data_IF_355260829375
#
_entry.id   IF_355260829375
#
_cell.length_a   1.000
_cell.length_b   1.000
_cell.length_c   1.000
_cell.angle_alpha   90.00
_cell.angle_beta   90.00
_cell.angle_gamma   90.00
#
_symmetry.space_group_name_H-M   'P 1'
#
loop_
_entity.id
_entity.type
_entity.pdbx_description
1 polymer ?
#
# COMPACT_ATOMS: atom_id res chain seq x y z
N UNK A 1 -2.94 21.85 -57.07
CA UNK A 1 -3.43 23.19 -57.22
C UNK A 1 -3.27 23.76 -56.00
N UNK A 2 -1.85 24.60 -56.30
CA UNK A 2 -1.32 25.94 -55.61
C UNK A 2 -1.68 26.61 -54.89
N UNK A 3 -0.66 27.14 -54.27
CA UNK A 3 0.85 28.26 -54.08
C UNK A 3 1.02 27.52 -52.93
N UNK A 4 2.44 27.81 -52.86
CA UNK A 4 3.64 28.28 -52.95
C UNK A 4 4.10 30.08 -52.27
N UNK A 5 4.93 29.72 -51.59
CA UNK A 5 6.14 31.00 -51.23
C UNK A 5 5.43 32.03 -50.66
N UNK A 6 6.11 33.02 -50.07
CA UNK A 6 7.99 33.52 -50.09
C UNK A 6 8.04 34.27 -48.89
N UNK A 7 9.15 34.02 -47.86
CA UNK A 7 10.28 34.92 -48.08
C UNK A 7 11.26 35.26 -47.07
N UNK A 8 12.23 35.26 -47.23
CA UNK A 8 13.72 35.08 -47.34
C UNK A 8 14.19 36.70 -47.36
N UNK A 9 15.17 36.67 -45.77
CA UNK A 9 16.53 37.82 -46.06
C UNK A 9 16.35 38.86 -45.19
N UNK A 10 16.83 39.21 -44.61
CA UNK A 10 18.70 39.81 -44.82
C UNK A 10 19.35 40.36 -43.66
N UNK A 11 20.41 39.47 -44.06
CA UNK A 11 21.31 40.43 -42.89
C UNK A 11 21.59 41.77 -42.72
N UNK A 12 22.33 42.35 -42.15
CA UNK A 12 23.26 43.46 -41.91
C UNK A 12 24.17 43.47 -40.39
N UNK A 13 25.37 43.38 -40.97
CA UNK A 13 26.64 43.69 -39.83
C UNK A 13 26.48 45.31 -39.93
N UNK A 14 27.08 45.61 -38.59
CA UNK A 14 27.66 47.27 -38.50
C UNK A 14 28.53 46.66 -37.41
N UNK A 15 30.07 46.88 -37.85
CA UNK A 15 31.28 47.13 -37.10
C UNK A 15 31.27 48.48 -37.41
N UNK A 16 31.64 49.46 -35.95
CA UNK A 16 32.61 50.27 -35.54
C UNK A 16 32.68 50.91 -34.26
N UNK A 17 33.36 51.14 -33.75
CA UNK A 17 34.90 51.43 -33.38
C UNK A 17 34.97 51.87 -32.14
N UNK A 18 36.29 51.69 -31.53
CA UNK A 18 36.77 52.06 -30.20
C UNK A 18 36.27 53.52 -30.00
N UNK A 19 36.08 53.74 -28.49
CA UNK A 19 36.81 55.08 -28.23
C UNK A 19 37.44 54.51 -26.08
N UNK A 20 38.48 54.74 -26.38
CA UNK A 20 39.36 54.19 -25.05
C UNK A 20 38.96 55.53 -24.25
N UNK A 21 38.43 55.25 -22.79
CA UNK A 21 38.56 56.20 -21.41
C UNK A 21 39.12 55.32 -20.67
N UNK A 22 40.08 56.30 -20.22
CA UNK A 22 40.79 55.40 -18.59
C UNK A 22 40.40 56.29 -17.67
N UNK A 23 39.55 55.49 -16.62
CA UNK A 23 38.96 56.15 -15.54
C UNK A 23 39.58 55.53 -14.30
N UNK A 24 40.45 56.00 -13.59
CA UNK A 24 41.30 55.42 -12.53
C UNK A 24 40.02 54.71 -11.27
N UNK A 25 39.84 53.71 -10.97
CA UNK A 25 39.34 53.03 -9.65
C UNK A 25 40.38 52.88 -8.85
N UNK A 26 40.30 52.95 -7.64
CA UNK A 26 40.72 53.13 -6.55
C UNK A 26 40.06 51.32 -6.15
N UNK A 27 41.92 50.37 -6.05
CA UNK A 27 42.02 49.21 -5.65
C UNK A 27 41.38 49.32 -4.01
N UNK A 28 40.41 48.58 -3.89
CA UNK A 28 39.61 48.10 -2.57
C UNK A 28 39.87 46.91 -2.30
N UNK A 29 40.72 46.59 -1.35
CA UNK A 29 40.81 45.55 -0.97
C UNK A 29 40.25 44.24 -0.88
N UNK A 30 40.33 43.45 -1.23
CA UNK A 30 39.21 41.86 -1.41
C UNK A 30 39.59 41.70 0.00
N UNK A 31 38.60 41.84 1.16
CA UNK A 31 38.50 41.21 2.16
C UNK A 31 37.78 39.67 2.13
N UNK A 32 38.87 38.74 1.87
CA UNK A 32 38.25 37.35 1.78
C UNK A 32 37.15 37.22 3.17
N UNK A 33 36.21 36.89 2.78
CA UNK A 33 34.86 36.67 3.34
C UNK A 33 35.10 34.93 3.41
N UNK A 34 35.58 34.36 4.66
CA UNK A 34 35.77 32.99 5.12
C UNK A 34 34.21 32.58 5.81
N UNK A 35 33.40 32.76 4.52
CA UNK A 35 32.19 31.90 4.58
C UNK A 35 32.14 30.82 5.42
N UNK A 36 32.25 30.73 6.91
CA UNK A 36 32.22 29.15 7.20
C UNK A 36 30.63 28.63 6.23
N UNK A 37 30.88 27.52 5.60
CA UNK A 37 29.35 26.88 5.23
C UNK A 37 29.53 26.19 6.53
N UNK A 38 28.51 26.48 7.12
CA UNK A 38 28.01 25.37 8.18
C UNK A 38 27.18 24.31 7.64
N UNK A 39 27.75 23.73 7.10
CA UNK A 39 27.18 21.87 6.44
C UNK A 39 25.88 21.78 7.69
N UNK A 40 24.39 22.09 7.04
CA UNK A 40 23.51 21.34 8.02
C UNK A 40 23.60 20.53 8.18
N UNK A 41 23.65 20.04 9.43
CA UNK A 41 23.28 18.65 10.32
C UNK A 41 22.42 18.03 9.63
N UNK A 42 21.43 18.14 9.00
CA UNK A 42 20.18 17.93 8.41
C UNK A 42 20.11 17.41 7.10
N UNK A 43 21.64 17.91 6.52
CA UNK A 43 21.10 17.47 4.69
C UNK A 43 22.35 16.41 5.14
N UNK A 44 23.19 16.21 5.77
CA UNK A 44 24.42 14.71 6.08
C UNK A 44 23.34 13.64 6.53
N UNK A 45 21.92 14.29 7.17
CA UNK A 45 21.47 12.89 7.77
C UNK A 45 20.32 12.54 6.88
N UNK A 46 19.70 13.00 5.70
CA UNK A 46 18.79 12.87 4.84
C UNK A 46 19.70 12.02 3.62
N UNK A 47 21.03 12.26 3.45
CA UNK A 47 21.68 11.54 2.67
C UNK A 47 22.00 10.39 2.79
N UNK A 48 22.45 9.97 4.59
CA UNK A 48 22.66 8.79 5.18
C UNK A 48 21.34 7.88 4.93
N UNK A 49 20.21 8.45 5.57
CA UNK A 49 18.86 7.51 5.70
C UNK A 49 18.72 7.21 3.65
N UNK A 50 19.05 8.06 2.88
CA UNK A 50 18.81 8.12 1.61
C UNK A 50 19.28 6.44 1.04
N UNK A 51 21.28 7.09 1.17
CA UNK A 51 22.12 6.11 1.12
C UNK A 51 21.59 4.35 2.05
N UNK A 52 20.98 4.18 2.88
CA UNK A 52 20.46 3.21 3.33
C UNK A 52 19.43 2.56 2.91
N UNK A 53 18.56 3.31 2.62
CA UNK A 53 16.88 2.80 1.51
C UNK A 53 17.46 2.02 0.64
N UNK A 54 18.48 2.84 -0.60
CA UNK A 54 18.95 2.31 -1.50
C UNK A 54 19.45 1.23 -1.64
N UNK A 55 19.87 0.53 -0.79
CA UNK A 55 21.05 -0.30 -0.44
C UNK A 55 19.84 -1.65 0.31
N UNK A 56 18.50 -1.27 0.24
CA UNK A 56 17.30 -2.27 0.64
C UNK A 56 17.01 -2.36 -0.76
N UNK A 57 16.88 -1.75 -2.14
CA UNK A 57 16.33 -1.66 -3.04
C UNK A 57 17.46 -2.61 -3.89
N UNK A 58 18.50 -2.79 -3.98
CA UNK A 58 19.21 -3.71 -4.52
C UNK A 58 19.93 -4.99 -4.36
N UNK A 59 18.82 -5.19 -3.56
CA UNK A 59 19.48 -6.77 -2.96
C UNK A 59 18.79 -7.61 -4.15
N UNK A 60 19.87 -8.57 -4.48
CA UNK A 60 19.34 -9.25 -5.70
C UNK A 60 18.43 -10.38 -4.89
N UNK A 61 17.53 -10.77 -6.26
CA UNK A 61 16.83 -12.15 -5.05
C UNK A 61 17.44 -13.44 -4.93
N UNK A 62 17.07 -13.77 -3.69
CA UNK A 62 17.35 -15.28 -3.32
C UNK A 62 16.48 -16.06 -3.24
N UNK A 63 16.90 -17.06 -3.78
CA UNK A 63 16.16 -18.31 -4.29
C UNK A 63 15.93 -18.75 -3.21
N UNK A 64 14.45 -19.83 -2.99
CA UNK A 64 14.10 -20.21 -1.92
C UNK A 64 13.02 -21.82 -2.02
N UNK A 65 12.51 -22.46 -1.16
CA UNK A 65 11.42 -23.44 -1.37
C UNK A 65 10.03 -22.68 -1.90
N UNK A 66 9.31 -22.93 -2.78
CA UNK A 66 8.32 -22.79 -3.64
C UNK A 66 8.88 -21.83 -5.04
N UNK A 67 9.89 -21.55 -5.33
CA UNK A 67 9.97 -20.85 -5.95
C UNK A 67 9.93 -21.65 -7.36
N UNK A 68 9.62 -21.36 -8.62
CA UNK A 68 9.33 -22.02 -9.51
C UNK A 68 10.62 -21.33 -11.28
N UNK A 69 12.00 -22.13 -11.48
CA UNK A 69 12.74 -21.61 -12.18
C UNK A 69 12.17 -22.57 -13.95
N UNK A 70 12.78 -21.63 -14.75
CA UNK A 70 12.38 -22.08 -16.10
C UNK A 70 13.81 -22.81 -16.75
N UNK A 71 13.98 -23.63 -16.90
CA UNK A 71 15.77 -24.03 -17.31
C UNK A 71 15.92 -24.27 -19.10
N UNK A 72 16.29 -23.81 -19.47
CA UNK A 72 16.32 -23.82 -20.71
C UNK A 72 17.89 -24.20 -21.38
N UNK A 73 18.08 -25.64 -21.63
CA UNK A 73 19.26 -25.55 -22.40
C UNK A 73 19.61 -25.95 -23.83
N UNK A 74 20.58 -25.22 -24.46
CA UNK A 74 20.53 -24.59 -25.85
C UNK A 74 21.28 -26.19 -26.17
N UNK A 75 20.95 -26.45 -27.32
CA UNK A 75 21.11 -27.65 -28.42
C UNK A 75 21.01 -28.73 -27.98
N UNK A 76 19.76 -28.74 -26.47
CA UNK A 76 19.27 -29.58 -25.62
C UNK A 76 18.10 -29.86 -25.29
N UNK A 77 17.00 -29.52 -25.91
CA UNK A 77 15.97 -28.50 -26.06
C UNK A 77 14.80 -29.57 -25.07
N UNK A 78 15.01 -31.04 -25.30
CA UNK A 78 14.41 -32.02 -24.51
C UNK A 78 14.58 -32.55 -23.33
N UNK A 79 15.15 -31.07 -22.60
CA UNK A 79 15.84 -31.15 -20.98
C UNK A 79 15.29 -30.08 -20.51
N UNK A 80 14.48 -29.22 -21.73
CA UNK A 80 14.09 -27.77 -20.72
C UNK A 80 12.35 -28.03 -20.48
N UNK A 81 12.56 -27.10 -18.95
CA UNK A 81 11.80 -27.70 -17.94
C UNK A 81 11.43 -26.47 -16.92
N UNK A 82 10.32 -26.72 -16.42
CA UNK A 82 9.91 -25.91 -15.01
C UNK A 82 10.85 -26.40 -13.47
N UNK A 83 11.54 -26.02 -13.17
CA UNK A 83 12.26 -26.97 -11.87
C UNK A 83 11.62 -26.30 -10.46
N UNK A 84 11.27 -26.87 -9.89
CA UNK A 84 10.22 -26.71 -8.50
C UNK A 84 11.26 -26.46 -7.28
N UNK A 85 11.85 -25.25 -6.59
CA UNK A 85 12.77 -25.76 -5.39
C UNK A 85 11.47 -25.88 -4.67
N UNK A 86 11.80 -26.96 -3.90
CA UNK A 86 11.34 -28.32 -2.89
C UNK A 86 11.97 -27.30 -1.18
N UNK A 87 11.01 -28.20 -0.09
CA UNK A 87 11.48 -27.14 1.04
C UNK A 87 12.91 -27.58 1.63
N UNK A 88 13.54 -28.50 0.86
CA UNK A 88 14.55 -28.45 1.31
C UNK A 88 16.08 -27.39 0.32
N UNK A 89 15.42 -26.73 0.13
CA UNK A 89 15.79 -26.05 -1.01
C UNK A 89 16.66 -26.69 -1.88
N UNK A 90 16.13 -27.41 -2.88
CA UNK A 90 16.66 -28.14 -3.75
C UNK A 90 15.77 -28.54 -4.93
N UNK A 91 16.71 -28.35 -6.23
CA UNK A 91 16.08 -28.42 -7.22
C UNK A 91 16.23 -29.77 -8.04
N UNK A 92 15.91 -30.62 -8.83
CA UNK A 92 16.14 -31.55 -9.69
C UNK A 92 16.03 -31.38 -10.52
N UNK A 93 17.38 -31.52 -11.53
CA UNK A 93 17.45 -31.26 -12.95
C UNK A 93 17.88 -32.21 -13.88
N UNK A 94 17.57 -32.64 -14.73
CA UNK A 94 17.96 -33.77 -15.17
C UNK A 94 19.10 -33.73 -15.50
N UNK A 95 19.63 -35.05 -16.11
CA UNK A 95 21.01 -35.40 -16.41
C UNK A 95 22.15 -35.32 -14.91
N UNK A 96 21.60 -34.59 -14.33
CA UNK A 96 22.77 -34.47 -12.85
C UNK A 96 21.68 -34.60 -11.82
N UNK A 97 20.34 -34.68 -11.36
CA UNK A 97 19.60 -35.00 -10.32
C UNK A 97 19.68 -33.82 -9.53
N UNK A 98 19.83 -33.67 -8.07
CA UNK A 98 19.46 -32.93 -7.38
C UNK A 98 20.24 -32.11 -7.05
N UNK A 99 20.46 -30.74 -7.11
CA UNK A 99 21.10 -29.93 -6.86
C UNK A 99 20.94 -28.53 -5.48
N UNK A 100 21.05 -28.46 -4.33
CA UNK A 100 20.77 -27.06 -3.47
C UNK A 100 20.92 -25.94 -4.04
N UNK A 101 19.84 -24.96 -3.89
CA UNK A 101 19.86 -23.64 -5.06
C UNK A 101 19.07 -23.09 -3.61
N UNK A 102 18.69 -23.30 -2.56
CA UNK A 102 18.10 -22.63 -1.84
C UNK A 102 19.47 -21.92 -1.19
N UNK A 103 18.62 -20.45 -1.02
CA UNK A 103 19.98 -19.52 -0.39
C UNK A 103 20.88 -18.60 -1.64
N UNK A 104 20.71 -19.28 -3.03
CA UNK A 104 21.68 -18.61 -3.64
C UNK A 104 20.85 -17.54 -4.74
N UNK A 105 22.07 -16.77 -5.31
CA UNK A 105 21.03 -16.12 -6.46
C UNK A 105 20.81 -16.57 -7.80
N UNK A 106 19.91 -16.38 -8.66
CA UNK A 106 19.45 -16.52 -10.43
C UNK A 106 20.89 -17.40 -10.84
N UNK A 107 21.90 -16.00 -10.69
CA UNK A 107 23.22 -16.22 -11.16
C UNK A 107 24.12 -17.43 -10.77
N UNK A 108 24.05 -17.37 -9.28
CA UNK A 108 24.92 -18.33 -8.96
C UNK A 108 24.08 -19.29 -9.30
N UNK A 109 23.18 -19.82 -9.13
CA UNK A 109 22.45 -20.95 -8.90
C UNK A 109 22.34 -21.94 -10.78
N UNK A 110 22.59 -20.62 -11.72
CA UNK A 110 22.67 -20.98 -12.83
C UNK A 110 24.34 -21.52 -13.53
N UNK A 111 25.14 -20.75 -12.59
CA UNK A 111 26.90 -21.46 -12.69
C UNK A 111 26.56 -22.44 -12.01
N UNK A 112 25.62 -22.79 -10.66
CA UNK A 112 26.41 -24.39 -10.51
C UNK A 112 25.85 -25.45 -11.19
N UNK A 113 24.21 -25.38 -11.56
CA UNK A 113 23.92 -25.87 -12.99
C UNK A 113 24.94 -26.04 -14.26
N UNK A 114 25.70 -25.07 -14.80
CA UNK A 114 26.59 -25.44 -15.77
C UNK A 114 27.75 -25.83 -15.47
N UNK A 115 28.13 -25.64 -13.94
CA UNK A 115 29.08 -26.58 -13.61
C UNK A 115 29.03 -28.01 -13.54
N UNK A 116 27.81 -28.41 -12.99
CA UNK A 116 27.21 -29.69 -12.95
C UNK A 116 27.15 -30.59 -14.21
N UNK A 117 26.21 -29.36 -15.05
CA UNK A 117 26.25 -30.17 -16.56
C UNK A 117 27.45 -30.51 -17.28
N UNK A 118 28.51 -29.93 -17.13
CA UNK A 118 29.46 -29.64 -17.43
C UNK A 118 30.24 -31.37 -17.88
N UNK A 119 29.86 -31.77 -16.38
CA UNK A 119 30.11 -33.43 -16.77
C UNK A 119 29.63 -34.47 -17.47
N UNK A 120 28.70 -33.93 -18.06
CA UNK A 120 27.37 -34.92 -19.10
C UNK A 120 27.28 -34.20 -20.07
N UNK A 121 27.60 -32.91 -20.68
CA UNK A 121 26.83 -32.29 -22.00
C UNK A 121 28.67 -31.21 -22.15
N UNK A 122 28.81 -31.48 -23.47
CA UNK A 122 30.37 -30.81 -23.69
C UNK A 122 29.71 -28.94 -23.88
N UNK A 123 30.66 -28.46 -23.35
CA UNK A 123 30.19 -26.85 -22.97
C UNK A 123 28.72 -26.68 -22.58
N UNK A 124 28.16 -26.67 -22.02
CA UNK A 124 26.10 -26.45 -21.77
C UNK A 124 26.10 -24.73 -21.66
N UNK A 125 25.44 -24.40 -22.36
CA UNK A 125 24.82 -23.08 -22.80
C UNK A 125 23.28 -23.32 -21.72
N UNK A 126 22.80 -22.62 -21.19
CA UNK A 126 21.75 -22.28 -20.46
C UNK A 126 21.40 -21.23 -20.00
N UNK A 127 20.05 -20.82 -20.11
CA UNK A 127 19.01 -20.17 -19.31
C UNK A 127 18.14 -20.46 -18.75
N UNK A 128 18.55 -19.70 -17.57
CA UNK A 128 17.88 -19.95 -16.27
C UNK A 128 17.00 -19.30 -15.35
N UNK A 129 15.72 -18.82 -15.61
CA UNK A 129 14.38 -17.69 -15.37
C UNK A 129 14.14 -18.17 -14.19
N UNK A 130 13.83 -16.97 -13.76
CA UNK A 130 12.34 -17.53 -12.45
C UNK A 130 10.94 -17.12 -13.12
N UNK A 131 10.47 -18.30 -13.20
CA UNK A 131 9.05 -18.41 -13.78
C UNK A 131 8.11 -18.04 -12.54
N UNK A 132 8.20 -18.37 -12.04
CA UNK A 132 6.87 -18.01 -10.54
C UNK A 132 7.54 -17.86 -9.59
N UNK A 133 7.79 -16.23 -8.45
CA UNK A 133 8.31 -16.11 -7.27
C UNK A 133 7.15 -16.83 -6.25
N UNK A 134 7.68 -17.53 -5.22
CA UNK A 134 6.97 -17.49 -3.95
C UNK A 134 6.77 -16.88 -3.72
N UNK A 135 5.46 -17.15 -2.92
CA UNK A 135 4.32 -15.53 -1.93
C UNK A 135 5.26 -15.58 -0.79
N UNK A 136 5.44 -13.79 -1.34
CA UNK A 136 6.07 -13.11 0.37
C UNK A 136 5.29 -13.00 1.47
N UNK A 137 6.31 -13.60 2.43
CA UNK A 137 5.51 -13.38 3.85
C UNK A 137 5.86 -12.37 4.58
N UNK A 138 5.29 -11.56 4.79
CA UNK A 138 5.86 -9.94 5.83
C UNK A 138 4.78 -10.13 7.05
N UNK A 139 5.96 -9.32 8.12
CA UNK A 139 4.98 -9.33 9.75
C UNK A 139 4.49 -7.49 9.66
N UNK A 140 3.56 -7.43 9.69
CA UNK A 140 2.93 -6.18 10.09
C UNK A 140 2.57 -5.85 11.48
N UNK A 141 3.07 -4.76 12.35
CA UNK A 141 3.15 -4.50 13.63
C UNK A 141 2.89 -3.08 14.20
N UNK A 142 2.22 -3.10 15.04
CA UNK A 142 2.23 -1.77 15.56
C UNK A 142 0.75 -1.06 15.01
N UNK A 143 0.76 0.16 14.76
CA UNK A 143 -0.54 0.81 14.06
C UNK A 143 -0.99 0.54 13.15
N UNK A 144 -1.36 -0.74 13.08
CA UNK A 144 -1.55 -1.18 11.82
C UNK A 144 -3.61 -1.78 11.56
N UNK A 145 -4.43 -1.41 10.66
CA UNK A 145 -6.05 -1.54 11.24
C UNK A 145 -6.04 -3.23 11.67
N UNK A 146 -5.22 -4.13 10.87
CA UNK A 146 -4.61 -5.51 11.37
C UNK A 146 -3.92 -6.17 11.17
N UNK A 147 -2.71 -5.89 12.29
CA UNK A 147 -1.67 -6.59 12.71
C UNK A 147 -1.60 -8.13 12.34
N UNK A 148 -0.29 -8.51 12.21
CA UNK A 148 -0.11 -10.09 11.71
C UNK A 148 0.84 -10.62 10.51
N UNK A 149 1.05 -11.56 10.33
CA UNK A 149 1.47 -12.28 9.17
C UNK A 149 0.92 -12.12 7.82
N UNK A 150 1.37 -11.85 6.91
CA UNK A 150 0.58 -11.91 5.29
C UNK A 150 1.30 -12.33 4.48
N UNK A 151 0.67 -13.04 3.50
CA UNK A 151 1.34 -13.75 2.21
C UNK A 151 0.88 -12.66 1.03
N UNK A 152 1.56 -12.18 0.27
CA UNK A 152 1.48 -11.47 -0.73
C UNK A 152 2.52 -12.22 -2.13
N UNK A 153 1.47 -12.59 -3.16
CA UNK A 153 2.34 -12.42 -4.53
C UNK A 153 2.14 -11.61 -5.21
N UNK A 154 3.12 -11.57 -6.32
CA UNK A 154 3.23 -11.06 -7.74
C UNK A 154 2.07 -11.22 -8.77
N UNK A 155 1.46 -9.93 -8.73
CA UNK A 155 0.29 -9.91 -9.83
C UNK A 155 -0.93 -10.53 -8.94
N UNK A 156 -1.22 -10.93 -7.86
CA UNK A 156 -2.23 -11.24 -7.26
C UNK A 156 -3.91 -10.33 -7.39
N UNK A 157 -4.88 -11.16 -7.62
CA UNK A 157 -5.76 -10.35 -7.13
C UNK A 157 -6.30 -10.80 -5.65
N UNK A 158 -6.43 -10.35 -4.98
CA UNK A 158 -6.90 -10.52 -3.58
C UNK A 158 -8.06 -9.97 -3.53
N UNK A 159 -9.13 -10.92 -3.79
CA UNK A 159 -10.43 -11.06 -3.22
C UNK A 159 -10.26 -10.70 -1.29
N UNK A 160 -10.22 -9.47 -0.82
CA UNK A 160 -10.21 -9.26 0.81
C UNK A 160 -11.62 -9.66 1.58
N UNK A 161 -12.13 -10.84 1.70
CA UNK A 161 -13.63 -11.59 2.52
C UNK A 161 -14.28 -10.13 3.25
N UNK A 162 -15.12 -9.33 2.32
CA UNK A 162 -15.73 -8.09 2.88
C UNK A 162 -14.99 -6.92 2.30
N UNK A 163 -14.44 -6.98 1.64
CA UNK A 163 -13.34 -5.64 0.87
C UNK A 163 -13.44 -5.67 -0.64
N UNK A 164 -12.62 -4.41 -1.30
CA UNK A 164 -12.55 -4.76 -2.63
C UNK A 164 -11.33 -5.84 -2.94
N UNK A 165 -11.04 -6.05 -4.52
CA UNK A 165 -10.26 -6.84 -5.52
C UNK A 165 -8.87 -6.29 -4.81
N UNK A 166 -8.01 -6.26 -4.48
CA UNK A 166 -6.93 -5.66 -4.30
C UNK A 166 -5.82 -6.33 -5.57
N UNK A 167 -5.25 -5.48 -6.10
CA UNK A 167 -4.86 -5.78 -7.60
C UNK A 167 -3.83 -5.47 -6.85
N UNK A 168 -2.47 -6.63 -6.90
CA UNK A 168 -1.23 -5.93 -6.96
C UNK A 168 -0.52 -6.47 -7.75
N UNK A 169 -0.13 -5.16 -8.99
CA UNK A 169 0.93 -5.38 -10.14
C UNK A 169 2.48 -5.60 -10.14
N UNK A 170 3.16 -6.35 -10.41
CA UNK A 170 4.05 -6.89 -10.03
C UNK A 170 5.09 -7.05 -8.88
N UNK A 171 6.06 -6.52 -8.44
CA UNK A 171 6.54 -6.81 -7.37
C UNK A 171 5.98 -6.33 -5.78
N UNK A 172 5.43 -6.85 -4.78
CA UNK A 172 5.08 -6.00 -3.94
C UNK A 172 6.04 -4.87 -2.85
N UNK A 173 5.45 -4.37 -2.96
CA UNK A 173 5.66 -3.11 -2.10
C UNK A 173 5.03 -2.51 0.00
N UNK A 174 6.04 -1.91 0.29
CA UNK A 174 4.99 -1.58 1.75
C UNK A 174 3.61 -1.03 1.80
N UNK A 175 3.78 -0.34 0.74
CA UNK A 175 2.11 0.04 0.85
C UNK A 175 0.80 -0.74 0.69
N UNK A 176 1.74 -2.28 -0.26
CA UNK A 176 0.80 -2.95 -0.85
C UNK A 176 0.34 -3.77 0.35
N UNK A 177 1.11 -3.92 1.27
CA UNK A 177 1.82 -4.94 2.48
C UNK A 177 0.75 -3.78 3.47
N UNK A 178 0.56 -3.10 3.60
CA UNK A 178 -0.28 -1.96 4.70
C UNK A 178 -1.53 -1.98 3.93
N UNK A 179 -2.33 -2.06 2.61
CA UNK A 179 -3.63 -2.02 1.96
C UNK A 179 -3.85 -3.07 2.37
N UNK A 180 -2.99 -4.15 2.29
CA UNK A 180 -3.42 -6.00 2.89
C UNK A 180 -4.12 -5.94 3.97
N UNK A 181 -3.32 -5.38 4.89
CA UNK A 181 -3.49 -5.31 6.05
C UNK A 181 -4.79 -4.41 6.76
N UNK A 182 -5.44 -3.53 5.94
CA UNK A 182 -6.85 -2.73 5.94
C UNK A 182 -6.11 -1.33 6.22
N UNK A 183 -5.04 -1.10 5.96
CA UNK A 183 -4.76 0.58 6.17
C UNK A 183 -4.00 0.62 7.55
N UNK A 184 -3.74 1.82 7.85
CA UNK A 184 -3.10 2.32 9.11
C UNK A 184 -3.82 2.69 9.92
N UNK A 185 -4.03 2.63 11.09
CA UNK A 185 -4.79 3.08 12.57
C UNK A 185 -4.71 4.53 12.34
N UNK A 186 -5.59 5.02 13.08
CA UNK A 186 -5.35 7.06 13.21
C UNK A 186 -4.40 7.34 13.97
N UNK A 187 -3.61 6.50 14.94
CA UNK A 187 -2.14 6.64 15.81
C UNK A 187 -1.00 6.65 14.97
N UNK A 188 -1.10 6.23 13.38
CA UNK A 188 0.44 5.55 13.24
C UNK A 188 1.31 7.03 12.67
N UNK A 189 2.07 6.79 12.99
CA UNK A 189 3.76 7.20 12.28
C UNK A 189 3.85 7.55 11.62
N UNK A 190 3.17 8.37 10.31
CA UNK A 190 3.49 7.98 8.80
C UNK A 190 5.29 8.48 8.87
N UNK A 191 5.88 9.43 9.60
CA UNK A 191 7.23 9.79 9.20
C UNK A 191 7.65 9.06 9.53
N UNK A 192 7.84 7.81 10.72
CA UNK A 192 8.76 6.93 10.90
C UNK A 192 8.16 5.17 11.02
N UNK A 193 8.14 4.87 9.60
CA UNK A 193 8.01 3.71 9.78
C UNK A 193 9.74 2.74 9.24
N UNK A 194 9.38 1.21 9.92
CA UNK A 194 10.62 0.73 10.64
C UNK A 194 10.73 -0.46 9.37
N UNK A 195 11.03 -0.37 8.11
CA UNK A 195 11.26 -1.55 7.26
C UNK A 195 12.28 -2.69 8.34
N UNK A 196 12.89 -3.76 8.64
CA UNK A 196 13.40 -4.38 9.07
C UNK A 196 13.79 -6.06 8.31
N UNK A 197 14.62 -6.41 7.42
CA UNK A 197 15.32 -7.42 6.62
C UNK A 197 16.09 -7.88 7.28
N UNK A 198 15.63 -9.41 7.56
CA UNK A 198 16.76 -10.44 7.74
C UNK A 198 17.92 -10.44 6.67
N UNK A 199 19.54 -10.52 7.00
CA UNK A 199 20.21 -10.73 6.18
C UNK A 199 20.47 -12.15 5.77
N UNK A 200 21.20 -12.43 4.25
CA UNK A 200 21.24 -13.56 4.19
C UNK A 200 22.33 -14.07 4.98
N UNK A 201 22.60 -15.23 5.22
CA UNK A 201 23.58 -16.18 5.44
C UNK A 201 23.50 -16.08 7.42
N UNK A 202 23.03 -15.08 8.07
CA UNK A 202 23.07 -15.09 9.03
C UNK A 202 21.77 -14.67 9.58
N UNK A 203 21.72 -15.59 10.77
CA UNK A 203 20.51 -16.55 11.47
C UNK A 203 19.26 -14.98 12.61
N UNK A 204 21.28 -14.01 12.93
CA UNK A 204 20.01 -13.08 14.04
C UNK A 204 20.53 -11.49 13.24
N UNK A 205 20.62 -11.46 12.29
CA UNK A 205 21.28 -10.06 11.58
C UNK A 205 19.82 -9.33 11.08
N UNK A 206 19.77 -8.02 11.08
CA UNK A 206 18.36 -7.67 10.22
C UNK A 206 19.36 -6.01 9.58
N UNK A 207 18.85 -6.03 8.85
CA UNK A 207 19.37 -4.28 8.50
C UNK A 207 17.66 -3.81 8.17
N UNK A 208 17.85 -2.82 9.12
CA UNK A 208 16.68 -1.82 9.05
C UNK A 208 16.71 -0.31 8.40
N UNK A 209 15.49 0.28 8.05
CA UNK A 209 15.52 1.43 7.20
C UNK A 209 14.25 1.74 7.72
N UNK A 210 14.32 3.41 8.04
CA UNK A 210 13.07 4.39 8.61
C UNK A 210 12.46 4.73 6.76
N UNK A 211 11.31 4.93 6.87
CA UNK A 211 10.21 5.18 5.68
C UNK A 211 9.60 6.30 5.86
N UNK A 212 9.85 7.15 5.62
CA UNK A 212 8.78 8.25 5.63
C UNK A 212 7.84 8.31 4.69
N UNK A 213 6.59 8.01 4.99
CA UNK A 213 5.56 7.91 4.10
C UNK A 213 4.61 8.83 3.81
N UNK A 214 4.85 10.05 4.86
CA UNK A 214 4.80 11.79 4.70
C UNK A 214 5.22 12.17 3.30
N UNK A 215 6.66 12.06 3.23
CA UNK A 215 6.89 12.59 2.19
C UNK A 215 6.64 11.66 0.43
N UNK A 216 6.43 10.55 0.51
CA UNK A 216 5.74 9.94 -0.52
C UNK A 216 4.31 10.51 -1.18
N UNK A 217 3.69 10.78 0.43
CA UNK A 217 2.15 11.60 -0.42
C UNK A 217 2.49 12.98 -0.61
N UNK A 218 3.11 13.58 0.04
CA UNK A 218 3.25 15.25 0.03
C UNK A 218 4.00 15.64 -1.60
N UNK A 219 5.02 14.88 -1.45
CA UNK A 219 6.45 14.98 -2.21
C UNK A 219 6.62 14.10 -3.29
N UNK A 220 5.82 12.89 -3.32
CA UNK A 220 5.97 12.10 -4.32
C UNK A 220 6.86 11.17 -4.31
N UNK A 221 8.08 11.17 -3.32
CA UNK A 221 9.01 10.97 -3.07
C UNK A 221 8.75 9.02 -2.87
N UNK A 222 8.85 7.92 -4.47
CA UNK A 222 8.74 7.04 -4.06
C UNK A 222 9.85 5.86 -3.56
N UNK A 223 10.82 6.83 -3.06
CA UNK A 223 11.87 5.85 -2.48
C UNK A 223 11.32 5.36 -0.98
N UNK A 224 10.57 6.24 -0.24
CA UNK A 224 10.08 5.84 0.47
C UNK A 224 9.07 4.89 0.56
N UNK A 225 8.76 4.06 -0.58
CA UNK A 225 8.09 2.68 -0.87
C UNK A 225 8.72 1.40 -1.59
N UNK A 226 9.61 1.04 -0.76
CA UNK A 226 10.70 0.07 -1.39
C UNK A 226 9.74 -1.35 -1.43
N UNK A 227 10.24 -2.22 -2.33
CA UNK A 227 10.02 -3.46 -2.72
C UNK A 227 9.93 -4.25 -1.11
N UNK A 228 9.16 -5.11 -1.43
CA UNK A 228 9.18 -6.03 0.05
C UNK A 228 9.72 -7.83 -0.25
N UNK A 229 10.72 -7.78 0.54
CA UNK A 229 10.95 -9.08 0.46
C UNK A 229 10.38 -10.90 1.19
N UNK A 230 10.74 -11.27 1.15
CA UNK A 230 10.20 -12.69 1.88
C UNK A 230 10.77 -12.52 4.11
N UNK A 231 10.10 -12.58 4.33
CA UNK A 231 10.77 -12.30 6.09
C UNK A 231 10.50 -11.53 6.45
N UNK A 232 10.90 -10.05 5.45
CA UNK A 232 10.69 -8.63 5.70
C UNK A 232 9.38 -8.48 7.24
N UNK A 233 10.11 -7.46 8.48
CA UNK A 233 8.69 -7.06 9.63
C UNK A 233 8.89 -5.18 8.75
N UNK A 234 7.53 -4.82 8.91
CA UNK A 234 7.07 -3.55 8.96
C UNK A 234 6.56 -3.15 9.88
N UNK A 235 7.10 -2.35 11.07
CA UNK A 235 6.78 -1.79 12.10
C UNK A 235 6.28 -0.64 11.73
N UNK A 236 5.39 0.11 12.27
CA UNK A 236 4.06 1.37 12.46
C UNK A 236 4.26 1.80 13.92
N UNK A 237 5.28 2.60 14.09
CA UNK A 237 5.38 3.29 15.23
C UNK A 237 3.82 4.02 15.58
N UNK A 238 3.14 4.43 17.27
CA UNK A 238 2.52 5.53 17.05
C UNK A 238 2.86 6.77 17.12
N UNK A 239 2.01 7.70 17.42
CA UNK A 239 2.37 9.51 16.94
C UNK A 239 1.29 9.45 18.01
N UNK A 240 1.97 10.39 18.96
CA UNK A 240 1.17 11.28 19.72
C UNK A 240 0.63 12.88 19.11
N UNK A 241 1.65 13.17 17.88
CA UNK A 241 1.13 14.39 17.57
C UNK A 241 0.21 13.80 15.90
N UNK A 242 -0.93 14.48 16.09
CA UNK A 242 -2.23 14.37 15.28
C UNK A 242 -1.45 16.00 14.09
N UNK A 243 -1.91 15.35 12.99
CA UNK A 243 -1.71 16.27 11.95
C UNK A 243 -3.07 15.60 11.24
N UNK A 244 -4.44 16.25 10.83
CA UNK A 244 -5.45 15.55 10.79
C UNK A 244 -5.59 15.78 9.76
N UNK A 245 -4.40 16.62 8.48
CA UNK A 245 -4.86 17.06 7.09
C UNK A 245 -4.25 15.78 6.36
N UNK A 246 -2.55 15.95 6.48
CA UNK A 246 -1.76 14.50 6.59
C UNK A 246 -2.45 12.80 6.40
N UNK A 247 -3.33 12.80 7.95
CA UNK A 247 -4.09 11.43 8.13
C UNK A 247 -5.63 10.87 7.13
N UNK A 248 -6.08 11.99 6.79
CA UNK A 248 -6.93 11.96 5.95
C UNK A 248 -6.37 11.51 4.04
N UNK A 249 -4.88 12.47 4.09
CA UNK A 249 -4.83 12.11 2.92
C UNK A 249 -4.03 10.45 2.97
N UNK A 250 -3.35 10.04 4.30
CA UNK A 250 -2.96 8.93 3.91
C UNK A 250 -3.92 7.84 4.23
N UNK A 251 -4.87 8.04 4.71
CA UNK A 251 -5.68 6.84 5.13
C UNK A 251 -6.93 7.25 3.66
N UNK A 252 -6.65 7.53 2.91
CA UNK A 252 -7.44 8.10 1.10
C UNK A 252 -6.05 6.72 0.24
N UNK A 253 -5.00 7.06 0.60
CA UNK A 253 -4.28 6.42 0.08
C UNK A 253 -4.20 4.85 0.37
N UNK A 254 -4.01 5.00 1.89
CA UNK A 254 -3.13 3.64 1.83
C UNK A 254 -4.19 2.86 2.58
N UNK A 255 -5.53 2.89 3.05
CA UNK A 255 -6.63 2.16 3.13
C UNK A 255 -6.94 1.62 1.77
N UNK A 256 -7.54 0.62 2.10
CA UNK A 256 -8.56 -0.42 0.89
C UNK A 256 -9.62 0.67 0.39
N UNK A 257 -9.15 0.58 -1.08
CA UNK A 257 -10.66 1.16 -2.02
C UNK A 257 -12.05 1.26 -1.96
N UNK A 258 -12.10 -0.01 -1.25
CA UNK A 258 -13.40 -0.15 -0.67
C UNK A 258 -13.54 -0.82 0.65
N UNK A 259 -14.83 -0.58 1.73
CA UNK A 259 -14.98 -0.76 2.60
C UNK A 259 -15.92 -1.42 2.78
N UNK A 260 -16.23 -2.36 3.41
CA UNK A 260 -17.49 -3.05 3.83
C UNK A 260 -18.26 -2.62 5.13
N UNK A 261 -19.22 -2.04 4.95
CA UNK A 261 -20.80 -1.64 5.82
C UNK A 261 -21.75 -2.51 6.29
N UNK A 262 -22.26 -2.36 6.86
CA UNK A 262 -24.23 -2.67 7.09
C UNK A 262 -24.84 -2.20 6.72
N UNK A 263 -25.84 -1.84 6.59
CA UNK A 263 -26.97 -0.78 6.79
C UNK A 263 -28.40 -2.00 7.36
N UNK A 264 -29.09 -1.39 8.21
CA UNK A 264 -29.98 -2.28 9.00
C UNK A 264 -31.20 -1.12 9.17
N UNK A 265 -32.40 -1.42 8.90
CA UNK A 265 -33.10 -0.91 9.21
C UNK A 265 -34.71 0.16 8.06
N UNK A 266 -34.96 1.55 8.10
CA UNK A 266 -35.47 1.84 6.82
C UNK A 266 -34.55 2.75 5.96
N UNK A 267 -34.43 1.83 5.25
CA UNK A 267 -33.87 2.16 3.68
C UNK A 267 -34.16 1.25 2.74
N UNK A 268 -34.13 1.70 1.46
CA UNK A 268 -35.07 0.87 0.23
C UNK A 268 -34.20 -0.45 0.30
N UNK A 269 -32.46 -0.55 0.59
CA UNK A 269 -31.98 -1.15 0.38
C UNK A 269 -30.97 -1.92 1.69
N UNK A 270 -31.64 -2.70 2.49
CA UNK A 270 -30.28 -2.66 3.94
C UNK A 270 -29.73 -4.03 3.81
N UNK A 271 -28.72 -4.28 4.00
CA UNK A 271 -28.04 -5.40 4.07
C UNK A 271 -26.24 -4.63 4.15
N UNK A 272 -25.48 -5.64 3.82
CA UNK A 272 -24.03 -5.19 3.34
C UNK A 272 -23.98 -4.26 2.35
N UNK A 273 -23.29 -3.01 2.21
CA UNK A 273 -22.61 -2.76 0.94
C UNK A 273 -21.24 -2.47 1.22
N UNK A 274 -20.30 -2.44 -0.24
CA UNK A 274 -19.17 -1.90 -0.29
C UNK A 274 -19.14 -0.51 -0.55
N UNK A 275 -18.36 0.13 -0.06
CA UNK A 275 -18.58 1.67 -0.37
C UNK A 275 -16.95 2.33 -0.19
N UNK A 276 -16.86 3.02 -0.96
CA UNK A 276 -15.30 3.97 -1.21
C UNK A 276 -14.98 4.01 0.05
N UNK A 277 -13.56 3.95 0.57
CA UNK A 277 -12.91 4.31 1.90
C UNK A 277 -12.92 5.92 2.08
N UNK A 278 -13.31 6.26 3.03
CA UNK A 278 -13.55 7.50 2.47
C UNK A 278 -14.82 8.44 2.54
N UNK A 279 -15.88 7.26 2.68
CA UNK A 279 -17.66 7.58 2.17
C UNK A 279 -18.54 7.93 3.25
N UNK A 280 -18.69 9.09 3.50
CA UNK A 280 -19.92 9.57 4.54
C UNK A 280 -20.74 8.98 5.25
N UNK A 281 -21.58 8.95 6.32
CA UNK A 281 -22.68 8.33 6.27
C UNK A 281 -24.13 8.99 5.74
N UNK A 282 -23.84 9.86 5.32
CA UNK A 282 -25.02 10.36 4.67
C UNK A 282 -25.01 10.08 3.02
N UNK A 283 -23.57 9.82 2.84
CA UNK A 283 -23.49 9.00 1.04
C UNK A 283 -24.00 7.68 1.00
N UNK A 284 -23.24 6.93 2.43
CA UNK A 284 -23.80 5.49 2.41
C UNK A 284 -25.19 5.34 2.58
N UNK A 285 -25.94 5.97 3.22
CA UNK A 285 -27.26 5.59 3.12
C UNK A 285 -28.39 5.96 1.92
N UNK A 286 -27.86 7.08 0.81
CA UNK A 286 -28.24 7.09 -0.43
C UNK A 286 -27.75 5.93 -1.51
N UNK A 287 -26.61 5.43 -1.26
CA UNK A 287 -26.08 4.40 -1.72
C UNK A 287 -27.07 3.10 -1.80
N UNK A 288 -27.51 2.79 -0.32
CA UNK A 288 -28.19 1.49 -0.20
C UNK A 288 -29.99 2.46 -0.35
N UNK A 289 -30.13 3.17 -1.37
CA UNK A 289 -30.99 3.36 -2.10
C UNK A 289 -31.94 4.67 -1.61
N UNK A 290 -31.18 5.35 -0.62
CA UNK A 290 -32.07 6.13 0.44
C UNK A 290 -32.89 6.10 1.50
N UNK A 291 -33.21 6.80 2.42
CA UNK A 291 -34.09 6.31 3.27
C UNK A 291 -35.71 6.19 2.88
N UNK A 292 -36.43 5.42 3.15
CA UNK A 292 -37.62 4.88 3.06
C UNK A 292 -38.79 5.75 3.88
N UNK A 293 -39.18 6.92 2.17
CA UNK A 293 -39.82 7.77 2.81
C UNK A 293 -40.49 8.02 4.38
N UNK A 294 -41.87 8.04 4.53
CA UNK A 294 -42.52 8.47 5.40
C UNK A 294 -41.95 7.58 6.54
N UNK A 295 -41.46 6.69 6.67
CA UNK A 295 -41.05 5.80 7.65
C UNK A 295 -39.65 5.68 7.94
N UNK A 296 -39.03 6.44 7.61
CA UNK A 296 -37.70 6.38 8.37
C UNK A 296 -37.84 7.77 9.45
N UNK A 297 -37.08 7.19 10.32
CA UNK A 297 -37.01 8.49 11.47
C UNK A 297 -35.75 8.93 11.57
N UNK A 298 -35.47 10.48 10.33
CA UNK A 298 -34.05 11.07 10.12
C UNK A 298 -33.84 11.68 11.18
N UNK A 299 -33.88 11.50 12.73
CA UNK A 299 -33.72 12.08 13.84
C UNK A 299 -32.83 11.13 14.49
N UNK A 300 -33.02 9.30 14.20
CA UNK A 300 -32.78 8.03 15.25
C UNK A 300 -31.58 7.27 13.80
N UNK A 301 -30.88 7.84 13.45
CA UNK A 301 -30.00 7.50 12.82
C UNK A 301 -28.77 7.17 13.92
N UNK A 302 -28.40 5.86 13.97
CA UNK A 302 -27.16 5.34 14.62
C UNK A 302 -26.29 4.55 13.87
N UNK A 303 -24.62 5.21 14.19
CA UNK A 303 -23.50 4.30 13.69
C UNK A 303 -23.51 3.32 15.19
N UNK A 304 -23.22 2.05 14.94
CA UNK A 304 -22.50 1.54 16.12
C UNK A 304 -20.89 0.39 15.28
N UNK A 305 -19.80 0.41 15.83
CA UNK A 305 -18.50 0.17 16.05
C UNK A 305 -18.14 -0.13 16.96
N UNK A 306 -17.72 -1.99 16.42
CA UNK A 306 -17.03 -2.65 17.32
C UNK A 306 -15.23 -2.25 17.05
N UNK A 307 -14.80 -1.72 18.48
CA UNK A 307 -13.40 -1.40 18.26
C UNK A 307 -12.59 -2.64 18.45
N UNK A 308 -11.31 -2.22 17.96
CA UNK A 308 -10.17 -3.64 18.81
C UNK A 308 -10.09 -3.74 19.88
N UNK A 309 -10.36 -3.16 21.16
CA UNK A 309 -10.61 -3.09 22.65
C UNK A 309 -12.26 -4.13 22.97
N UNK A 310 -12.77 -4.50 21.84
CA UNK A 310 -14.05 -5.06 22.10
C UNK A 310 -15.06 -4.25 22.83
N UNK A 311 -14.92 -2.97 22.64
CA UNK A 311 -15.58 -1.57 23.35
C UNK A 311 -16.65 -1.57 22.18
N UNK A 312 -17.78 -1.32 22.33
CA UNK A 312 -18.82 -0.61 21.42
C UNK A 312 -19.05 0.94 21.37
N UNK A 313 -18.27 1.59 20.02
CA UNK A 313 -18.96 2.80 19.80
C UNK A 313 -20.53 3.11 19.52
N UNK A 314 -21.27 3.74 19.86
CA UNK A 314 -22.58 4.47 19.59
C UNK A 314 -22.97 5.47 19.64
N UNK A 315 -23.35 5.91 18.54
CA UNK A 315 -23.40 7.93 17.93
C UNK A 315 -24.68 7.83 17.36
N UNK A 316 -25.81 8.56 17.88
CA UNK A 316 -27.16 9.13 16.90
C UNK A 316 -26.53 10.51 16.23
N UNK A 317 -27.29 10.34 14.93
CA UNK A 317 -27.05 11.08 14.38
C UNK A 317 -28.32 11.93 13.54
N UNK A 318 -28.35 12.74 12.89
CA UNK A 318 -29.57 13.32 12.30
C UNK A 318 -29.08 13.55 10.96
N UNK A 319 -29.83 13.44 9.73
CA UNK A 319 -30.07 13.04 8.64
C UNK A 319 -30.94 14.34 8.00
N UNK A 320 -30.05 15.67 8.41
CA UNK A 320 -30.82 17.03 7.60
C UNK A 320 -30.01 17.47 6.48
N UNK A 321 -30.78 17.01 5.50
CA UNK A 321 -30.02 17.77 4.02
C UNK A 321 -29.92 19.14 3.87
N UNK A 322 -30.66 19.46 4.93
CA UNK A 322 -30.81 21.15 3.93
C UNK A 322 -29.68 21.82 5.10
N UNK A 323 -28.92 21.71 6.02
CA UNK A 323 -28.01 21.74 6.98
C UNK A 323 -26.54 21.62 6.50
N UNK A 324 -25.68 22.70 6.42
CA UNK A 324 -24.47 21.96 6.01
C UNK A 324 -23.58 20.94 6.82
N UNK A 325 -23.49 19.96 5.83
CA UNK A 325 -22.70 18.81 6.88
C UNK A 325 -21.20 18.93 7.28
N UNK A 326 -21.26 19.37 8.61
CA UNK A 326 -19.55 18.93 9.45
C UNK A 326 -19.38 17.61 10.07
N UNK A 327 -18.24 17.19 9.96
CA UNK A 327 -17.66 16.09 9.94
C UNK A 327 -18.28 15.32 11.53
N UNK A 328 -18.97 16.33 12.35
CA UNK A 328 -19.25 15.88 13.28
C UNK A 328 -20.40 15.48 13.02
N UNK A 329 -21.25 16.04 12.37
CA UNK A 329 -22.62 15.46 12.02
C UNK A 329 -23.25 14.75 10.80
N UNK A 330 -22.00 14.28 9.87
CA UNK A 330 -21.63 13.47 9.13
C UNK A 330 -20.38 12.98 8.93
N UNK A 331 -19.71 12.08 10.19
CA UNK A 331 -18.55 11.52 10.03
C UNK A 331 -18.57 10.17 8.77
N UNK A 332 -17.46 10.33 8.52
CA UNK A 332 -16.61 9.04 7.82
C UNK A 332 -16.68 7.59 8.61
N UNK A 333 -17.24 6.71 7.28
CA UNK A 333 -17.55 5.42 8.02
C UNK A 333 -15.96 4.65 8.01
N UNK A 334 -16.21 2.95 8.59
CA UNK A 334 -14.77 2.30 8.55
C UNK A 334 -15.54 1.20 8.42
N UNK A 335 -14.39 0.36 7.98
CA UNK A 335 -15.01 -1.08 8.11
C UNK A 335 -15.57 -2.02 8.96
N UNK A 336 -16.53 -2.85 8.71
CA UNK A 336 -17.28 -3.28 9.83
C UNK A 336 -18.67 -2.12 10.59
N UNK A 337 -18.39 -0.87 9.98
CA UNK A 337 -19.86 -0.04 10.90
C UNK A 337 -21.16 -0.62 10.60
N UNK A 338 -21.88 -1.03 11.78
CA UNK A 338 -23.07 -1.09 11.24
C UNK A 338 -24.10 0.41 11.32
N UNK A 339 -24.75 0.78 10.27
CA UNK A 339 -25.51 1.55 10.24
C UNK A 339 -26.71 1.52 10.88
N UNK A 340 -27.34 1.73 11.55
CA UNK A 340 -28.90 1.37 12.27
C UNK A 340 -29.44 2.89 12.01
N UNK A 341 -31.44 2.44 10.80
CA UNK A 341 -31.43 4.10 10.54
C UNK A 341 -33.33 3.24 10.98
N UNK A 342 -33.09 4.44 11.75
CA UNK A 342 -35.15 3.96 12.83
C UNK A 342 -35.98 3.85 11.83
N UNK A 343 -36.68 3.36 12.45
CA UNK A 343 -38.11 3.55 12.27
C UNK A 343 -38.95 5.26 12.45
N UNK A 344 -40.18 6.01 12.10
CA UNK A 344 -40.90 6.83 12.82
C UNK A 344 -41.65 6.29 13.66
N UNK A 345 -42.19 7.01 13.88
CA UNK A 345 -43.93 6.88 15.37
C UNK A 345 -44.98 5.96 14.78
N UNK A 346 -45.18 6.34 13.23
CA UNK A 346 -46.21 5.64 12.88
C UNK A 346 -45.85 4.23 12.62
N UNK A 347 -44.79 4.16 12.20
CA UNK A 347 -43.94 2.57 11.76
C UNK A 347 -43.82 1.43 12.69
N UNK A 348 -44.14 2.37 14.11
CA UNK A 348 -44.12 1.04 15.08
C UNK A 348 -44.95 -0.02 15.20
N UNK A 349 -46.50 0.67 14.52
CA UNK A 349 -47.64 -0.53 14.57
C UNK A 349 -47.39 -1.22 14.04
N UNK A 350 -46.77 -2.49 14.13
CA UNK A 350 -47.23 -3.81 13.82
C UNK A 350 -46.50 -4.42 12.86
N UNK A 351 -45.40 -4.19 11.63
CA UNK A 351 -44.81 -4.82 11.37
C UNK A 351 -42.85 -4.75 11.34
N UNK A 352 -42.40 -4.76 12.23
CA UNK A 352 -41.16 -4.65 12.47
C UNK A 352 -40.34 -5.64 13.28
N UNK A 353 -41.41 -6.77 13.58
CA UNK A 353 -41.45 -8.63 13.67
C UNK A 353 -40.97 -9.24 12.88
N UNK A 354 -42.00 -8.79 11.78
CA UNK A 354 -42.15 -10.05 10.68
C UNK A 354 -40.98 -9.86 9.72
N UNK A 355 -40.25 -8.74 9.22
CA UNK A 355 -39.25 -8.56 8.46
C UNK A 355 -37.38 -8.86 8.62
N UNK A 356 -37.84 -9.28 10.22
CA UNK A 356 -36.17 -9.99 10.24
C UNK A 356 -36.06 -11.94 10.02
N UNK A 357 -37.36 -11.98 9.32
CA UNK A 357 -37.24 -13.59 8.92
C UNK A 357 -36.42 -14.21 8.00
N UNK A 358 -35.76 -13.41 7.27
CA UNK A 358 -34.34 -14.05 6.28
C UNK A 358 -33.18 -14.21 6.82
N UNK A 359 -32.43 -14.78 7.63
CA UNK A 359 -30.71 -15.03 7.92
C UNK A 359 -29.85 -14.69 7.12
N UNK A 360 -29.64 -13.37 7.74
CA UNK A 360 -28.24 -13.12 7.67
C UNK A 360 -27.43 -13.47 9.21
N UNK A 361 -26.93 -14.97 8.63
CA UNK A 361 -26.34 -15.21 9.86
C UNK A 361 -25.39 -15.23 10.63
N UNK A 362 -24.36 -14.03 9.78
CA UNK A 362 -23.37 -12.90 11.13
C UNK A 362 -24.29 -11.98 11.69
N UNK A 363 -25.12 -11.22 11.64
CA UNK A 363 -26.08 -9.87 12.01
C UNK A 363 -26.89 -10.73 13.08
N UNK A 364 -27.40 -11.61 13.53
CA UNK A 364 -28.40 -12.46 14.41
C UNK A 364 -27.61 -12.04 16.10
N UNK A 365 -26.36 -12.35 15.76
CA UNK A 365 -25.06 -12.35 16.95
C UNK A 365 -25.29 -11.11 17.42
N UNK A 366 -25.05 -10.10 16.26
CA UNK A 366 -24.59 -7.95 16.58
C UNK A 366 -25.96 -8.01 17.07
N UNK A 367 -27.11 -8.13 16.69
CA UNK A 367 -28.48 -7.97 16.95
C UNK A 367 -29.08 -8.36 18.11
N UNK A 368 -28.22 -9.38 18.71
CA UNK A 368 -28.95 -10.08 20.06
C UNK A 368 -27.90 -9.51 21.15
N UNK A 369 -26.63 -9.21 20.34
CA UNK A 369 -25.97 -8.28 21.73
C UNK A 369 -26.12 -6.41 21.52
N UNK A 370 -27.38 -6.27 20.64
CA UNK A 370 -27.90 -5.14 20.55
C UNK A 370 -29.09 -4.75 21.90
N UNK A 371 -29.85 -5.96 22.31
CA UNK A 371 -30.95 -6.13 22.98
C UNK A 371 -30.23 -6.51 24.05
N UNK A 372 -29.24 -6.56 24.68
CA UNK A 372 -28.41 -7.15 26.06
C UNK A 372 -27.89 -5.64 26.57
N UNK A 373 -27.48 -4.87 25.33
CA UNK A 373 -27.03 -3.82 25.85
C UNK A 373 -27.72 -2.16 25.79
N UNK A 374 -29.01 -2.66 25.62
CA UNK A 374 -29.93 -1.32 25.28
C UNK A 374 -30.62 -1.17 26.40
N UNK A 375 -30.60 -1.69 27.40
CA UNK A 375 -30.99 -1.58 29.10
C UNK A 375 -30.71 -0.39 30.01
#
# INVERSE_FOLDING_TARGET
MLLINFFKKSTTILILSCIATSSFFPLRKLQAFDKKISVNSKQTQSTKEEIKLNLLQNNPYILGPGDILSLKIFNAQEFDQNLTIINDGTITVPLIGSLSVGGLTLNDAADLIVKNLSKELISPQIQLNLFKQRPIKVSLVGEIERPGLYSLTSNEMTSIEGGPNLTISGVPTVIDAIQKAGGITRNANLKKITLKRKLPGNKNEYKSANLNLQLLLLEGDQIQNPFIFDGDIILVEKTDKFDQNTLKIAKANFSPKLIRIYIVGEVNKPGYIDVASGTVLTQSIFIAGGPKNWRTNKRNIQIVRLRDDGSVYKRKFLLDLKRPLSPNSNPTLESGDIILVGSSFFAKGTDAIKQIGEPIGGLVSIFSLYKILGD
#
